data_IF_312746538982
#
_entry.id   IF_312746538982
#
_cell.length_a   1.000
_cell.length_b   1.000
_cell.length_c   1.000
_cell.angle_alpha   90.00
_cell.angle_beta   90.00
_cell.angle_gamma   90.00
#
_symmetry.space_group_name_H-M   'P 1'
#
loop_
_entity.id
_entity.type
_entity.pdbx_description
1 polymer ?
#
# COMPACT_ATOMS: atom_id res chain seq x y z
N UNK A 1 1.69 2.40 9.04
CA UNK A 1 2.31 1.55 8.59
C UNK A 1 1.42 0.17 8.90
N UNK A 2 1.83 -0.84 7.38
CA UNK A 2 0.94 -1.98 7.95
C UNK A 2 -0.20 -1.78 8.21
N UNK A 3 -1.12 -1.28 7.39
CA UNK A 3 -2.90 -1.24 7.77
C UNK A 3 -3.99 -1.65 6.64
N UNK A 4 -3.48 -2.57 6.23
CA UNK A 4 -4.01 -3.55 5.07
C UNK A 4 -4.20 -2.43 3.32
N UNK A 5 -3.13 -1.27 3.48
CA UNK A 5 -3.34 -0.53 1.51
C UNK A 5 -3.70 -1.26 1.02
N UNK A 6 -2.61 -2.06 0.68
CA UNK A 6 -2.47 -3.55 -0.65
C UNK A 6 -3.45 -4.17 -0.84
N UNK A 7 -3.94 -4.47 0.64
CA UNK A 7 -5.46 -5.65 0.58
C UNK A 7 -6.93 -4.89 -0.07
N UNK A 8 -6.55 -3.47 -0.17
CA UNK A 8 -7.75 -3.05 -0.78
C UNK A 8 -7.90 -3.19 -2.26
N UNK A 9 -6.61 -3.19 -2.66
CA UNK A 9 -6.52 -4.12 -4.51
C UNK A 9 -7.64 -5.34 -4.48
N UNK A 10 -6.70 -6.17 -3.80
CA UNK A 10 -7.56 -7.52 -3.67
C UNK A 10 -9.03 -7.07 -3.30
N UNK A 11 -9.38 -7.05 -2.28
CA UNK A 11 -10.63 -6.75 -1.83
C UNK A 11 -11.84 -6.06 -3.31
N UNK A 12 -11.02 -4.82 -3.45
CA UNK A 12 -12.04 -4.16 -4.54
C UNK A 12 -12.33 -5.52 -5.65
N UNK A 13 -11.31 -5.89 -6.20
CA UNK A 13 -10.86 -7.19 -7.30
C UNK A 13 -12.29 -8.16 -7.69
N UNK A 14 -11.70 -8.38 -5.57
CA UNK A 14 -13.03 -9.57 -5.39
C UNK A 14 -14.54 -9.26 -5.70
N UNK A 15 -15.07 -7.77 -5.20
CA UNK A 15 -16.31 -7.56 -5.45
C UNK A 15 -16.42 -6.93 -6.90
N UNK A 16 -15.52 -6.74 -7.81
CA UNK A 16 -15.64 -5.91 -8.91
C UNK A 16 -15.03 -7.32 -9.95
N UNK A 17 -15.31 -8.51 -10.55
CA UNK A 17 -14.65 -9.69 -11.07
C UNK A 17 -15.21 -9.15 -12.62
N UNK A 18 -15.45 -8.02 -13.03
CA UNK A 18 -15.38 -7.33 -14.42
C UNK A 18 -14.12 -6.39 -14.39
N UNK A 19 -13.56 -6.02 -13.18
CA UNK A 19 -12.35 -5.36 -13.44
C UNK A 19 -10.75 -6.14 -13.25
N UNK A 20 -9.95 -5.94 -13.96
CA UNK A 20 -8.43 -6.45 -13.87
C UNK A 20 -7.74 -5.27 -12.87
N UNK A 21 -7.51 -6.03 -11.63
CA UNK A 21 -6.62 -5.20 -10.83
C UNK A 21 -5.07 -5.13 -10.89
N UNK A 22 -4.30 -3.83 -11.34
CA UNK A 22 -3.38 -3.70 -11.45
C UNK A 22 -2.82 -2.90 -10.38
N UNK A 23 -1.71 -3.26 -10.15
CA UNK A 23 -0.74 -3.01 -8.89
C UNK A 23 0.37 -2.04 -9.45
N UNK A 24 1.20 -0.76 -9.01
CA UNK A 24 1.86 0.23 -9.56
C UNK A 24 2.47 0.03 -8.44
N UNK A 25 3.65 0.18 -8.30
CA UNK A 25 4.22 0.93 -7.43
C UNK A 25 5.27 1.79 -7.98
N UNK A 26 5.15 3.69 -6.98
CA UNK A 26 5.78 4.60 -8.12
C UNK A 26 7.30 4.91 -7.13
N UNK A 27 7.90 3.84 -6.12
CA UNK A 27 9.09 4.54 -5.34
C UNK A 27 10.07 4.42 -6.13
N UNK A 28 10.16 3.73 -7.16
CA UNK A 28 10.97 3.14 -7.62
C UNK A 28 11.46 3.79 -9.43
N UNK A 29 10.47 4.39 -9.77
CA UNK A 29 10.15 4.75 -10.77
C UNK A 29 10.47 6.33 -11.45
N UNK A 30 11.03 6.33 -12.70
CA UNK A 30 11.53 7.65 -13.38
C UNK A 30 10.55 7.68 -14.58
N UNK A 31 10.77 8.83 -14.96
CA UNK A 31 9.71 9.16 -15.57
C UNK A 31 9.78 8.59 -16.98
N UNK A 32 10.58 8.45 -17.50
CA UNK A 32 10.90 7.27 -18.84
C UNK A 32 10.32 5.26 -18.60
N UNK A 33 10.37 5.35 -17.55
CA UNK A 33 9.38 4.23 -16.63
C UNK A 33 8.14 4.77 -16.89
N UNK A 34 7.33 5.36 -17.29
CA UNK A 34 5.89 5.65 -17.15
C UNK A 34 5.34 5.63 -18.33
N UNK A 35 5.84 6.26 -19.45
CA UNK A 35 5.96 6.41 -20.35
C UNK A 35 6.98 6.66 -21.76
N UNK A 36 6.97 6.05 -22.81
CA UNK A 36 8.30 6.40 -24.05
C UNK A 36 7.44 6.98 -25.00
N UNK A 37 8.37 7.31 -25.77
CA UNK A 37 7.91 7.70 -27.49
C UNK A 37 7.60 6.74 -28.14
N UNK A 38 7.04 6.46 -29.12
CA UNK A 38 6.46 6.22 -29.96
C UNK A 38 7.24 6.33 -31.33
N UNK A 39 8.06 5.59 -31.50
CA UNK A 39 8.84 5.74 -33.08
C UNK A 39 8.20 5.63 -34.33
N UNK A 40 7.67 4.81 -34.31
CA UNK A 40 6.29 4.49 -35.37
C UNK A 40 5.56 6.28 -35.58
N UNK A 41 5.04 6.44 -34.86
CA UNK A 41 4.53 7.89 -34.59
C UNK A 41 5.51 8.42 -35.42
N UNK A 42 6.34 9.05 -34.97
CA UNK A 42 7.40 9.82 -36.07
C UNK A 42 6.99 9.65 -37.51
N UNK A 43 7.90 8.49 -37.72
CA UNK A 43 7.73 7.77 -39.05
C UNK A 43 6.26 8.19 -40.23
N UNK A 44 5.21 7.43 -39.33
CA UNK A 44 3.92 7.13 -40.02
C UNK A 44 3.42 8.93 -39.83
N UNK A 45 3.11 10.24 -39.08
CA UNK A 45 2.27 10.69 -38.57
C UNK A 45 3.39 12.04 -38.30
N UNK A 46 4.45 12.22 -38.75
CA UNK A 46 5.20 13.26 -38.03
C UNK A 46 5.31 13.78 -36.64
N UNK A 47 4.64 13.17 -35.75
CA UNK A 47 4.65 13.94 -34.50
C UNK A 47 4.88 12.44 -33.41
N UNK A 48 5.24 13.39 -32.53
CA UNK A 48 5.84 12.28 -31.25
C UNK A 48 4.15 11.91 -30.63
N UNK A 49 4.28 10.45 -30.74
CA UNK A 49 3.21 10.10 -29.43
C UNK A 49 3.88 9.48 -28.24
N UNK A 50 3.19 9.92 -26.97
CA UNK A 50 3.71 9.51 -26.27
C UNK A 50 2.88 8.04 -25.76
N UNK A 51 3.21 6.53 -25.41
CA UNK A 51 2.78 5.57 -24.75
C UNK A 51 3.12 5.20 -23.51
N UNK A 52 2.22 4.99 -22.85
CA UNK A 52 2.18 4.53 -21.57
C UNK A 52 2.49 3.18 -21.39
N UNK A 53 3.75 2.78 -20.08
CA UNK A 53 4.38 1.94 -20.23
C UNK A 53 3.37 0.77 -19.72
N UNK A 54 3.38 -0.55 -20.07
CA UNK A 54 2.22 -1.50 -19.68
C UNK A 54 1.70 -1.89 -18.33
N UNK A 55 2.81 -1.63 -17.36
CA UNK A 55 3.05 -1.99 -15.78
C UNK A 55 1.32 -1.35 -15.55
N UNK A 56 1.00 -0.13 -16.32
CA UNK A 56 -0.15 0.93 -15.58
C UNK A 56 -1.32 0.06 -15.90
N UNK A 57 -1.26 -0.65 -17.08
CA UNK A 57 -2.59 -1.44 -17.46
C UNK A 57 -3.36 -0.27 -18.32
N UNK A 58 -3.05 0.55 -19.15
CA UNK A 58 -3.74 1.33 -19.75
C UNK A 58 -3.81 0.73 -21.47
N UNK A 59 -2.83 -0.15 -21.44
CA UNK A 59 -3.36 -0.89 -23.19
C UNK A 59 -4.59 -2.13 -23.00
N UNK A 60 -4.95 -1.88 -21.30
CA UNK A 60 -6.29 -3.47 -21.22
C UNK A 60 -7.44 -3.04 -21.88
N UNK A 61 -8.11 -3.46 -22.79
CA UNK A 61 -9.34 -3.04 -23.69
C UNK A 61 -10.41 -3.17 -22.26
N UNK A 62 -10.62 -3.79 -21.05
CA UNK A 62 -11.67 -3.59 -20.43
C UNK A 62 -11.30 -2.54 -19.08
N UNK A 63 -12.26 -2.44 -17.99
CA UNK A 63 -11.80 -1.58 -16.57
C UNK A 63 -11.26 -2.06 -16.11
N UNK A 64 -10.30 -1.50 -15.53
CA UNK A 64 -9.43 -2.02 -14.52
C UNK A 64 -9.11 -1.11 -13.10
N UNK A 65 -8.87 -1.88 -12.08
CA UNK A 65 -8.48 -1.45 -10.71
C UNK A 65 -7.10 -0.94 -10.80
N UNK A 66 -6.50 0.83 -10.92
CA UNK A 66 -5.24 0.58 -10.45
C UNK A 66 -4.91 0.97 -9.56
N UNK A 67 -4.13 0.32 -9.06
CA UNK A 67 -3.66 1.13 -7.65
C UNK A 67 -2.28 1.58 -7.13
N UNK A 68 -2.18 2.96 -7.20
CA UNK A 68 -0.89 3.69 -7.46
C UNK A 68 -0.11 3.57 -5.79
N UNK A 69 0.52 2.24 -5.68
CA UNK A 69 1.00 2.47 -4.06
C UNK A 69 2.36 3.56 -3.80
N UNK A 70 2.52 3.93 -2.89
CA UNK A 70 3.59 4.61 -1.86
C UNK A 70 3.92 5.77 -3.00
N UNK A 71 2.75 6.55 -3.89
CA UNK A 71 2.25 7.72 -4.11
C UNK A 71 3.29 9.21 -3.61
N UNK A 72 3.18 9.15 -2.09
CA UNK A 72 4.02 10.09 -1.95
C UNK A 72 5.59 10.20 -1.52
N UNK A 73 5.84 8.68 -1.95
CA UNK A 73 7.15 8.62 -1.86
C UNK A 73 8.11 8.89 -3.69
N UNK A 74 7.32 8.58 -4.46
CA UNK A 74 7.62 8.54 -5.74
C UNK A 74 8.09 10.01 -6.34
N UNK A 75 9.24 9.66 -6.96
CA UNK A 75 9.62 11.16 -8.07
C UNK A 75 9.18 12.70 -8.15
N UNK A 76 9.12 13.40 -7.81
CA UNK A 76 8.10 14.72 -8.47
C UNK A 76 7.51 14.54 -9.63
N UNK A 77 8.42 14.03 -10.85
CA UNK A 77 7.84 14.45 -12.29
C UNK A 77 6.59 13.00 -12.18
N UNK A 78 7.09 11.86 -11.87
CA UNK A 78 6.32 10.89 -11.83
C UNK A 78 4.72 11.31 -11.13
N UNK A 79 5.17 11.87 -10.00
CA UNK A 79 3.52 12.27 -9.24
C UNK A 79 2.63 13.14 -9.96
N UNK A 80 3.87 14.08 -10.52
CA UNK A 80 2.63 14.98 -11.58
C UNK A 80 2.31 13.99 -13.14
N UNK A 81 2.45 13.53 -13.26
CA UNK A 81 2.29 12.54 -14.25
C UNK A 81 1.35 11.51 -13.96
N UNK A 82 0.93 11.09 -12.62
CA UNK A 82 0.20 9.86 -12.23
C UNK A 82 -0.73 10.68 -11.43
N UNK A 83 -0.80 12.16 -11.23
CA UNK A 83 -1.85 13.29 -10.73
C UNK A 83 -2.60 13.07 -11.88
N UNK A 84 -2.02 13.61 -13.10
CA UNK A 84 -3.19 13.71 -14.09
C UNK A 84 -3.52 12.67 -14.43
N UNK A 85 -3.08 11.67 -14.66
CA UNK A 85 -3.87 9.92 -14.86
C UNK A 85 -4.74 9.98 -13.81
N UNK A 86 -4.32 10.12 -12.72
CA UNK A 86 -6.04 10.15 -11.63
C UNK A 86 -7.09 11.19 -12.04
N UNK A 87 -6.71 12.37 -12.44
CA UNK A 87 -7.64 13.55 -12.72
C UNK A 87 -8.36 13.25 -14.20
N UNK A 88 -7.70 13.60 -15.12
CA UNK A 88 -7.75 13.40 -16.38
C UNK A 88 -8.09 12.02 -16.97
N UNK A 89 -7.67 11.32 -16.40
CA UNK A 89 -7.75 9.43 -17.08
C UNK A 89 -7.72 9.44 -18.39
N UNK A 90 -6.06 9.87 -18.27
CA UNK A 90 -5.31 9.66 -19.66
C UNK A 90 -3.98 10.11 -19.86
N UNK A 91 -3.20 8.83 -19.95
CA UNK A 91 -1.95 9.50 -20.34
C UNK A 91 -1.60 9.39 -21.47
N UNK A 92 -0.09 9.85 -21.97
CA UNK A 92 0.16 10.01 -23.08
C UNK A 92 -0.98 10.21 -24.48
N UNK A 93 -1.27 9.21 -25.30
CA UNK A 93 -2.31 9.11 -26.27
C UNK A 93 -3.45 8.30 -25.68
N UNK A 94 -3.39 7.64 -24.65
CA UNK A 94 -4.35 6.50 -24.11
C UNK A 94 -4.67 7.05 -22.95
N UNK A 95 -6.39 6.80 -23.04
CA UNK A 95 -7.70 6.77 -22.59
C UNK A 95 -7.77 6.16 -21.87
N UNK A 96 -7.85 6.10 -20.00
CA UNK A 96 -8.75 4.92 -19.37
C UNK A 96 -10.11 4.64 -19.94
N UNK A 97 -10.35 3.54 -20.28
CA UNK A 97 -11.58 2.47 -19.74
C UNK A 97 -12.93 3.49 -18.77
N UNK A 98 -13.92 3.93 -19.62
CA UNK A 98 -14.93 4.82 -18.35
C UNK A 98 -15.09 4.42 -16.92
N UNK A 99 -15.28 2.94 -17.07
CA UNK A 99 -15.54 2.60 -15.69
C UNK A 99 -14.43 1.72 -14.86
N UNK A 100 -13.02 2.55 -15.24
CA UNK A 100 -11.97 1.91 -14.48
C UNK A 100 -11.70 2.84 -13.31
N UNK A 101 -11.70 2.29 -12.34
CA UNK A 101 -11.21 2.92 -10.80
C UNK A 101 -9.51 3.28 -10.66
N UNK A 102 -9.33 4.26 -10.25
CA UNK A 102 -7.68 4.57 -10.06
C UNK A 102 -7.89 5.51 -8.67
N UNK A 103 -6.65 4.75 -7.68
CA UNK A 103 -6.77 5.60 -6.93
C UNK A 103 -4.71 5.26 -6.07
N UNK A 104 -4.72 6.20 -5.24
CA UNK A 104 -3.42 5.97 -4.41
C UNK A 104 -3.44 5.84 -3.30
N UNK A 105 -2.23 5.57 -3.32
CA UNK A 105 -2.07 5.08 -1.37
C UNK A 105 -1.08 6.06 -0.88
N UNK A 106 -0.90 6.32 0.08
CA UNK A 106 0.49 7.10 0.96
C UNK A 106 0.32 6.94 2.50
N UNK A 107 1.63 7.22 2.83
CA UNK A 107 1.67 7.22 4.52
C UNK A 107 1.33 8.69 4.76
N UNK A 108 0.90 9.01 6.12
CA UNK A 108 0.68 10.69 6.52
C UNK A 108 1.92 10.90 6.93
N UNK A 109 2.05 12.04 6.72
CA UNK A 109 3.37 13.29 6.49
C UNK A 109 4.26 12.92 7.99
N UNK A 110 3.06 12.94 9.40
CA UNK A 110 4.15 12.32 10.56
C UNK A 110 4.34 11.51 10.63
N UNK A 111 4.34 10.26 10.04
CA UNK A 111 4.94 8.90 9.79
C UNK A 111 6.86 9.17 9.20
N UNK A 112 7.02 10.61 8.91
CA UNK A 112 8.11 10.80 8.42
C UNK A 112 8.26 10.85 7.00
N UNK A 113 7.11 9.85 5.97
CA UNK A 113 7.29 8.98 4.82
C UNK A 113 6.40 9.49 4.42
N UNK A 114 6.39 10.78 3.03
CA UNK A 114 5.54 11.41 1.98
C UNK A 114 5.33 12.86 2.41
N UNK A 115 5.04 13.27 0.80
CA UNK A 115 4.99 14.76 0.49
C UNK A 115 3.24 14.79 1.18
N UNK A 116 2.83 15.71 1.71
CA UNK A 116 1.40 16.36 1.01
C UNK A 116 1.00 16.24 -0.05
N UNK A 117 -0.38 15.96 -0.38
CA UNK A 117 -0.71 16.21 -1.98
C UNK A 117 -0.23 18.13 -2.23
N UNK A 118 -0.09 18.10 -3.68
CA UNK A 118 0.06 19.81 -3.87
C UNK A 118 -1.56 20.25 -3.53
N UNK A 119 -1.70 21.72 -3.07
CA UNK A 119 -2.68 22.04 -3.04
C UNK A 119 -3.82 22.09 -4.08
N UNK A 120 -3.52 22.41 -5.28
CA UNK A 120 -3.98 22.35 -6.29
C UNK A 120 -4.88 20.67 -6.57
N UNK A 121 -4.28 19.56 -6.34
CA UNK A 121 -4.54 18.32 -6.25
C UNK A 121 -5.80 17.93 -5.07
N UNK A 122 -5.46 18.65 -4.06
CA UNK A 122 -6.39 17.95 -2.92
C UNK A 122 -8.21 18.43 -3.15
N UNK A 123 -7.96 19.48 -3.62
CA UNK A 123 -9.64 19.91 -4.54
C UNK A 123 -9.92 18.97 -5.26
N UNK A 124 -9.46 18.23 -5.65
CA UNK A 124 -10.02 17.64 -6.88
C UNK A 124 -10.22 16.16 -6.85
N UNK A 125 -9.21 15.61 -5.72
CA UNK A 125 -9.10 14.15 -5.18
C UNK A 125 -9.89 13.59 -3.57
N UNK A 126 -10.46 13.04 -3.66
CA UNK A 126 -11.38 12.37 -2.45
C UNK A 126 -10.25 11.51 -1.77
N UNK A 127 -9.90 12.38 -0.52
CA UNK A 127 -8.86 11.63 0.72
C UNK A 127 -9.20 11.16 1.38
N UNK A 128 -9.19 9.84 1.69
CA UNK A 128 -9.44 8.82 2.66
C UNK A 128 -8.53 8.52 3.61
N UNK A 129 -8.62 8.77 4.89
CA UNK A 129 -8.21 8.32 6.04
C UNK A 129 -8.49 7.23 6.62
N UNK A 130 -7.36 6.03 6.52
CA UNK A 130 -7.69 4.68 6.83
C UNK A 130 -6.91 4.60 8.13
N UNK A 131 -7.78 4.39 9.31
CA UNK A 131 -7.44 4.15 10.19
C UNK A 131 -7.00 2.58 10.78
N UNK A 132 -6.27 2.43 11.82
CA UNK A 132 -5.78 1.17 12.16
C UNK A 132 -7.00 -0.10 12.46
N UNK A 133 -6.98 -0.89 12.57
CA UNK A 133 -8.13 -2.07 12.86
C UNK A 133 -7.97 -1.95 14.60
N UNK A 134 -9.01 -2.57 15.39
CA UNK A 134 -9.27 -2.59 16.35
C UNK A 134 -8.46 -4.28 16.47
N UNK A 135 -8.57 -4.84 17.86
CA UNK A 135 -7.93 -5.96 17.81
C UNK A 135 -9.04 -6.58 17.58
N UNK A 136 -10.20 -6.29 18.05
CA UNK A 136 -11.37 -7.34 17.63
C UNK A 136 -11.59 -7.63 16.17
N UNK A 137 -11.21 -6.46 15.25
CA UNK A 137 -11.57 -6.41 13.89
C UNK A 137 -10.38 -7.20 13.35
N UNK A 138 -9.28 -7.11 13.83
CA UNK A 138 -8.20 -8.21 13.03
C UNK A 138 -8.40 -9.04 13.73
N UNK A 139 -9.09 -9.86 14.95
CA UNK A 139 -9.02 -11.25 15.47
C UNK A 139 -10.04 -11.82 14.70
N UNK A 140 -11.29 -10.71 14.13
CA UNK A 140 -12.52 -11.49 13.41
C UNK A 140 -11.65 -11.76 12.07
N UNK A 141 -11.09 -10.72 11.63
CA UNK A 141 -10.36 -11.10 10.36
C UNK A 141 -9.54 -12.50 10.39
N UNK A 142 -8.98 -12.34 11.43
CA UNK A 142 -7.67 -13.38 11.35
C UNK A 142 -8.54 -15.12 11.49
N UNK A 143 -9.33 -14.91 12.08
CA UNK A 143 -10.02 -16.22 12.59
C UNK A 143 -10.31 -16.80 11.04
N UNK A 144 -10.56 -15.76 10.11
CA UNK A 144 -11.59 -16.17 8.74
C UNK A 144 -10.12 -16.26 7.60
N UNK A 145 -8.76 -16.07 8.24
CA UNK A 145 -7.84 -16.24 7.28
C UNK A 145 -6.64 -16.65 8.16
N UNK A 146 -6.87 -18.17 8.73
CA UNK A 146 -6.41 -18.82 9.18
C UNK A 146 -5.05 -17.95 10.06
N UNK A 147 -4.85 -17.55 10.85
CA UNK A 147 -3.88 -17.02 11.37
C UNK A 147 -3.72 -17.80 12.52
N UNK A 148 -2.83 -18.39 13.29
CA UNK A 148 -2.41 -19.07 14.45
C UNK A 148 -3.00 -18.58 15.41
N UNK A 149 -3.88 -19.50 16.24
CA UNK A 149 -4.78 -19.27 17.39
C UNK A 149 -4.08 -18.53 18.28
N UNK A 150 -2.97 -19.19 19.01
CA UNK A 150 -1.61 -18.33 19.90
C UNK A 150 -1.48 -16.99 19.91
N UNK A 151 -1.60 -16.44 18.38
CA UNK A 151 -1.39 -15.02 17.61
C UNK A 151 -3.07 -14.51 18.10
N UNK A 152 -3.73 -15.28 17.83
CA UNK A 152 -5.09 -14.48 18.00
C UNK A 152 -5.48 -14.20 19.73
N UNK A 153 -4.93 -15.17 20.11
CA UNK A 153 -4.97 -15.34 21.77
C UNK A 153 -4.46 -14.06 22.38
N UNK A 154 -2.83 -13.51 21.64
CA UNK A 154 -2.42 -12.88 22.59
C UNK A 154 -2.72 -11.58 21.93
N UNK A 155 -2.79 -11.37 20.97
CA UNK A 155 -3.80 -10.11 20.28
C UNK A 155 -5.01 -9.64 21.30
N UNK A 156 -5.60 -10.76 21.55
CA UNK A 156 -7.02 -10.31 22.50
C UNK A 156 -6.25 -9.88 24.06
N UNK A 157 -5.03 -10.40 24.34
CA UNK A 157 -4.96 -10.28 25.89
C UNK A 157 -3.76 -8.94 25.91
N UNK A 158 -3.63 -8.26 25.03
CA UNK A 158 -2.99 -7.21 24.74
C UNK A 158 -3.35 -6.30 23.52
N UNK A 159 -4.27 -5.54 24.03
CA UNK A 159 -5.14 -5.13 22.69
C UNK A 159 -4.33 -3.45 22.26
N UNK A 160 -3.27 -2.84 23.59
CA UNK A 160 -2.58 -2.07 22.83
C UNK A 160 -1.77 -2.20 22.17
N UNK A 161 -1.45 -3.40 21.17
CA UNK A 161 -0.29 -3.50 20.14
C UNK A 161 -1.51 -2.58 19.04
N UNK A 162 -2.34 -2.51 18.63
CA UNK A 162 -3.11 -2.04 18.00
C UNK A 162 -2.93 -0.70 18.30
N UNK A 163 -2.76 -0.04 18.78
CA UNK A 163 -2.55 1.86 19.28
C UNK A 163 -1.80 2.38 17.82
N UNK A 164 -1.90 3.11 17.34
CA UNK A 164 -0.93 4.06 16.71
C UNK A 164 -0.38 5.12 17.52
N UNK A 165 0.67 5.37 17.33
CA UNK A 165 1.39 6.39 18.17
C UNK A 165 0.83 7.57 18.30
N UNK A 166 0.08 8.05 17.75
CA UNK A 166 -1.19 9.15 17.62
C UNK A 166 -2.15 8.92 19.03
N UNK A 167 -2.17 7.62 19.29
CA UNK A 167 -3.57 7.41 20.45
C UNK A 167 -2.97 7.17 21.74
N UNK A 168 -1.74 7.62 21.84
CA UNK A 168 -0.93 7.37 23.02
C UNK A 168 -0.29 9.00 23.23
N UNK A 169 -0.27 8.85 24.58
CA UNK A 169 0.39 10.37 25.11
C UNK A 169 1.88 10.08 24.85
N UNK A 170 2.60 9.54 25.39
CA UNK A 170 3.94 9.16 24.84
C UNK A 170 4.53 8.18 24.35
N UNK A 171 4.47 7.74 22.72
CA UNK A 171 4.77 6.76 22.34
C UNK A 171 5.66 5.49 23.15
N UNK A 172 6.42 6.64 24.18
CA UNK A 172 7.40 5.52 24.81
C UNK A 172 7.24 4.40 25.96
N UNK A 173 5.66 4.99 26.36
CA UNK A 173 4.77 4.08 27.05
C UNK A 173 4.10 2.64 26.60
N UNK A 174 4.30 2.54 25.42
CA UNK A 174 3.96 1.45 24.43
C UNK A 174 5.22 0.81 23.51
N UNK A 175 6.00 -0.17 23.98
CA UNK A 175 7.03 -0.90 23.14
C UNK A 175 6.89 -1.54 22.09
N UNK A 176 5.35 -2.04 21.71
CA UNK A 176 5.22 -2.47 20.67
C UNK A 176 4.20 -2.02 19.31
N UNK A 177 4.88 -0.84 19.68
CA UNK A 177 4.27 0.29 18.05
C UNK A 177 5.47 1.28 17.70
N UNK A 178 4.92 1.93 16.49
CA UNK A 178 5.82 2.44 16.05
C UNK A 178 5.98 3.76 16.68
N UNK A 179 8.07 4.22 16.86
CA UNK A 179 8.00 4.85 17.49
C UNK A 179 8.57 5.91 16.75
N UNK A 180 7.79 7.68 16.48
CA UNK A 180 9.01 8.75 15.11
C UNK A 180 10.37 8.99 15.78
N UNK A 181 10.93 9.15 17.06
CA UNK A 181 11.78 9.09 17.42
C UNK A 181 12.90 8.16 17.68
N UNK A 182 12.47 6.93 18.00
CA UNK A 182 13.28 6.65 18.26
C UNK A 182 13.66 5.34 17.24
N UNK A 183 14.60 4.57 16.92
CA UNK A 183 14.68 3.45 16.07
C UNK A 183 14.76 2.50 16.21
N UNK A 184 13.31 1.83 16.73
CA UNK A 184 13.00 0.12 16.98
C UNK A 184 13.34 -0.66 15.85
N UNK A 185 14.05 -1.85 16.11
CA UNK A 185 14.50 -2.65 14.95
C UNK A 185 12.74 -2.97 14.30
N UNK A 186 12.01 -3.06 15.12
CA UNK A 186 10.71 -3.78 14.58
C UNK A 186 9.48 -3.21 15.45
N UNK A 187 8.13 -3.31 14.93
CA UNK A 187 6.85 -3.09 15.66
C UNK A 187 6.02 -3.65 15.10
N UNK A 188 4.78 -3.97 16.04
CA UNK A 188 3.84 -4.38 15.58
C UNK A 188 2.79 -3.64 14.69
N UNK A 189 2.19 -4.44 13.61
CA UNK A 189 1.40 -4.16 12.70
C UNK A 189 0.53 -5.33 12.65
N UNK A 190 -0.25 -5.23 12.24
CA UNK A 190 -1.45 -6.24 11.08
C UNK A 190 -0.75 -6.99 10.46
N UNK A 191 0.36 -6.74 9.83
CA UNK A 191 1.33 -7.41 8.76
C UNK A 191 2.29 -8.08 9.34
N UNK A 192 2.61 -8.01 10.55
CA UNK A 192 3.74 -8.43 11.19
C UNK A 192 3.33 -9.28 12.41
N UNK A 193 1.79 -8.98 12.47
CA UNK A 193 1.07 -10.61 12.94
C UNK A 193 0.69 -11.30 12.48
N UNK A 194 0.05 -11.02 10.98
CA UNK A 194 0.05 -12.34 9.90
C UNK A 194 1.55 -12.99 9.28
N UNK A 195 2.55 -12.20 9.81
CA UNK A 195 3.68 -12.71 9.23
C UNK A 195 4.29 -13.54 10.49
N UNK A 196 4.29 -13.03 11.63
CA UNK A 196 4.63 -13.40 12.77
C UNK A 196 3.46 -15.31 12.68
N UNK A 197 2.43 -15.46 12.80
CA UNK A 197 1.50 -16.17 12.43
C UNK A 197 2.15 -17.18 11.52
N UNK A 198 2.47 -16.49 10.53
CA UNK A 198 3.33 -18.10 9.89
C UNK A 198 5.01 -18.66 10.23
N UNK A 199 5.20 -17.71 10.86
CA UNK A 199 6.51 -18.65 11.83
C UNK A 199 6.08 -19.56 12.57
N UNK A 200 5.08 -19.40 13.49
CA UNK A 200 4.73 -19.97 14.66
C UNK A 200 4.11 -20.90 14.23
N UNK A 201 3.60 -21.05 12.78
CA UNK A 201 2.73 -22.41 12.12
C UNK A 201 3.94 -23.57 11.89
N UNK A 202 4.88 -22.95 11.96
CA UNK A 202 6.17 -23.86 11.42
C UNK A 202 7.05 -24.51 12.47
N UNK A 203 6.51 -24.01 13.70
CA UNK A 203 7.17 -24.16 15.17
C UNK A 203 7.81 -25.32 15.33
N UNK A 204 6.96 -26.27 14.37
CA UNK A 204 7.51 -27.57 14.93
C UNK A 204 9.05 -28.08 13.77
N UNK A 205 9.63 -27.29 13.19
CA UNK A 205 10.78 -27.31 11.94
C UNK A 205 11.94 -26.75 13.29
N UNK A 206 11.72 -25.77 13.86
CA UNK A 206 12.68 -24.61 14.86
C UNK A 206 12.78 -25.00 15.86
N UNK A 207 13.91 -24.73 16.32
CA UNK A 207 14.28 -24.53 17.89
C UNK A 207 13.43 -23.48 18.35
N UNK A 208 13.59 -23.15 20.21
CA UNK A 208 12.65 -22.59 20.59
C UNK A 208 13.49 -20.94 20.47
N UNK A 209 14.72 -21.22 20.80
CA UNK A 209 15.67 -20.23 20.47
C UNK A 209 15.72 -19.23 18.99
N UNK A 210 15.71 -19.75 18.12
CA UNK A 210 14.89 -19.50 16.46
C UNK A 210 14.12 -18.50 16.70
N UNK A 211 12.72 -19.44 17.12
CA UNK A 211 11.61 -19.07 17.25
C UNK A 211 11.61 -17.61 17.57
N UNK A 212 11.83 -17.30 19.07
CA UNK A 212 11.99 -16.19 19.88
C UNK A 212 12.86 -15.38 18.97
N UNK A 213 13.83 -15.39 18.45
CA UNK A 213 14.76 -14.51 17.38
C UNK A 213 13.73 -14.33 16.50
N UNK A 214 13.27 -14.76 15.51
CA UNK A 214 12.49 -14.63 14.57
C UNK A 214 11.10 -14.04 14.85
N UNK A 215 10.85 -14.21 16.09
CA UNK A 215 9.74 -13.22 17.03
C UNK A 215 10.24 -12.03 17.26
N UNK A 216 11.17 -11.95 17.96
CA UNK A 216 11.86 -10.77 18.17
C UNK A 216 11.92 -9.66 17.33
N UNK A 217 11.93 -10.35 15.83
CA UNK A 217 12.65 -9.98 14.25
C UNK A 217 11.94 -9.45 13.91
N UNK A 218 10.62 -10.31 14.23
CA UNK A 218 9.11 -9.55 13.31
C UNK A 218 8.27 -8.57 14.22
N UNK A 219 8.17 -8.92 15.71
CA UNK A 219 7.39 -7.60 16.15
C UNK A 219 7.89 -6.85 17.33
N UNK A 220 9.27 -7.13 17.80
CA UNK A 220 10.20 -5.88 18.32
C UNK A 220 10.35 -7.07 20.01
#
# INVERSE_FOLDING_TARGET
MGNGKSSMLTNLAEQLPTHRPIYFDGTTKDLGDIMIPSMQSIEEEGCVRMIPHEELGLHIEGPIILMLDEYGKANPSVKLALTRLMLERKMGSVTLHPDSIVFCTTNLGSEGVGDILPAHARNRLTIVNVRKSTAMEWITWGINNNIDHSILSWAKDYEMIFQGFHDVRDPSDNPYIFHPAEQRTSFVTPRSLEKLSNIVKQRHLIDEETLIAAACGTIG
#
